data_IF_164862146862
#
_entry.id   IF_164862146862
#
_cell.length_a   1.000
_cell.length_b   1.000
_cell.length_c   1.000
_cell.angle_alpha   90.00
_cell.angle_beta   90.00
_cell.angle_gamma   90.00
#
_symmetry.space_group_name_H-M   'P 1'
#
loop_
_entity.id
_entity.type
_entity.pdbx_description
1 polymer ?
#
# COMPACT_ATOMS: atom_id res chain seq x y z
N UNK A 1 -12.21 -1.81 -30.60
CA UNK A 1 -12.91 -1.73 -29.42
C UNK A 1 -13.09 0.13 -29.56
N UNK A 2 -14.79 0.04 -29.97
CA UNK A 2 -15.23 1.93 -29.78
C UNK A 2 -14.77 2.27 -28.64
N UNK A 3 -14.10 3.27 -28.71
CA UNK A 3 -14.10 4.29 -27.78
C UNK A 3 -15.09 4.63 -26.98
N UNK A 4 -15.92 4.08 -25.88
CA UNK A 4 -17.01 5.26 -25.51
C UNK A 4 -16.43 5.86 -24.40
N UNK A 5 -17.56 7.07 -24.72
CA UNK A 5 -16.61 8.63 -24.86
C UNK A 5 -17.16 8.41 -23.30
N UNK A 6 -16.18 8.57 -22.37
CA UNK A 6 -16.00 8.36 -20.50
C UNK A 6 -16.87 9.54 -20.15
N UNK A 7 -18.20 9.10 -19.48
CA UNK A 7 -18.60 10.17 -18.48
C UNK A 7 -17.76 10.65 -18.01
N UNK A 8 -18.92 12.26 -17.68
CA UNK A 8 -18.06 12.97 -16.65
C UNK A 8 -17.96 12.68 -15.06
N UNK A 9 -18.61 11.42 -14.89
CA UNK A 9 -18.83 10.55 -13.30
C UNK A 9 -17.16 10.06 -13.85
N UNK A 10 -17.17 9.08 -14.80
CA UNK A 10 -15.93 8.47 -14.84
C UNK A 10 -14.74 8.72 -14.89
N UNK A 11 -14.67 10.05 -15.69
CA UNK A 11 -13.36 10.92 -15.22
C UNK A 11 -13.06 11.51 -13.67
N UNK A 12 -14.21 11.73 -12.84
CA UNK A 12 -14.25 12.14 -11.71
C UNK A 12 -13.56 10.98 -11.29
N UNK A 13 -14.40 10.10 -10.96
CA UNK A 13 -13.53 8.12 -10.58
C UNK A 13 -12.21 8.14 -10.91
N UNK A 14 -11.65 8.61 -12.17
CA UNK A 14 -10.42 7.90 -12.54
C UNK A 14 -9.31 9.07 -11.59
N UNK A 15 -9.38 10.66 -12.00
CA UNK A 15 -9.24 11.53 -11.15
C UNK A 15 -9.17 11.09 -9.49
N UNK A 16 -9.75 10.25 -8.91
CA UNK A 16 -9.64 10.26 -7.35
C UNK A 16 -9.32 8.97 -7.25
N UNK A 17 -8.87 7.76 -8.24
CA UNK A 17 -8.23 6.28 -8.39
C UNK A 17 -6.83 6.47 -8.60
N UNK A 18 -6.00 7.87 -8.86
CA UNK A 18 -5.09 7.82 -9.30
C UNK A 18 -4.16 8.23 -8.03
N UNK A 19 -3.34 6.90 -7.95
CA UNK A 19 -1.82 7.15 -7.31
C UNK A 19 -1.61 8.47 -6.95
N UNK A 20 -0.75 9.10 -8.19
CA UNK A 20 -0.13 10.21 -7.94
C UNK A 20 -0.59 11.32 -7.52
N UNK A 21 -2.19 11.56 -7.50
CA UNK A 21 -3.02 12.25 -6.63
C UNK A 21 -2.94 11.49 -5.18
N UNK A 22 -2.70 10.20 -4.36
CA UNK A 22 -2.31 10.42 -3.70
C UNK A 22 -1.08 10.42 -2.77
N UNK A 23 -0.36 10.92 -3.39
CA UNK A 23 1.23 10.49 -3.36
C UNK A 23 1.56 12.30 -3.41
N UNK A 24 0.82 13.13 -3.96
CA UNK A 24 0.72 14.68 -3.93
C UNK A 24 0.25 14.78 -2.45
N UNK A 25 -0.91 14.84 -1.94
CA UNK A 25 -2.06 14.79 -1.16
C UNK A 25 -1.02 14.05 0.33
N UNK A 26 -0.18 12.97 0.12
CA UNK A 26 0.54 13.19 0.98
C UNK A 26 1.28 13.32 1.37
N UNK A 27 2.33 13.85 0.09
CA UNK A 27 3.60 15.12 0.19
C UNK A 27 3.22 16.55 1.03
N UNK A 28 1.70 16.85 0.59
CA UNK A 28 1.45 18.36 1.26
C UNK A 28 0.71 18.37 2.86
N UNK A 29 0.60 17.04 3.00
CA UNK A 29 0.17 16.81 4.64
C UNK A 29 1.04 16.47 5.32
N UNK A 30 2.19 15.65 4.70
CA UNK A 30 3.55 15.54 5.24
C UNK A 30 4.03 17.04 5.60
N UNK A 31 4.68 17.48 4.58
CA UNK A 31 5.00 18.78 4.68
C UNK A 31 4.53 20.04 5.52
N UNK A 32 2.74 20.49 5.75
CA UNK A 32 1.67 21.08 6.45
C UNK A 32 2.44 20.45 7.48
N UNK A 33 2.68 18.81 7.99
CA UNK A 33 2.61 18.87 9.35
C UNK A 33 4.32 18.56 10.26
N UNK A 34 5.29 18.90 9.32
CA UNK A 34 6.36 19.09 9.75
C UNK A 34 6.37 20.60 10.29
N UNK A 35 5.91 21.71 9.32
CA UNK A 35 4.94 22.85 9.38
C UNK A 35 4.91 23.22 10.93
N UNK A 36 3.80 22.64 11.07
CA UNK A 36 2.76 22.55 12.14
C UNK A 36 3.44 21.67 13.68
N UNK A 37 4.85 20.87 13.40
CA UNK A 37 4.91 20.19 14.21
C UNK A 37 6.00 21.79 14.86
N UNK A 38 6.73 22.32 14.23
CA UNK A 38 7.91 23.46 14.43
C UNK A 38 6.82 24.70 14.86
N UNK A 39 5.78 25.03 15.10
CA UNK A 39 4.32 26.01 15.41
C UNK A 39 3.56 25.28 16.65
N UNK A 40 3.87 25.01 17.93
CA UNK A 40 3.11 25.19 18.80
C UNK A 40 1.66 25.34 18.53
N UNK A 41 1.37 24.47 18.41
CA UNK A 41 -0.58 24.87 17.98
C UNK A 41 -1.35 25.41 19.61
N UNK A 42 -2.12 26.24 18.85
CA UNK A 42 -2.56 27.09 19.99
C UNK A 42 -1.94 27.90 20.91
N UNK A 43 -0.96 27.96 20.88
CA UNK A 43 -0.18 28.56 22.05
C UNK A 43 -0.07 30.55 22.00
N UNK A 44 0.06 30.83 23.11
CA UNK A 44 0.71 31.96 22.73
C UNK A 44 1.80 32.67 21.93
N UNK A 45 1.29 34.22 21.04
CA UNK A 45 2.40 34.09 20.48
C UNK A 45 3.58 34.49 20.47
N UNK A 46 3.67 34.67 21.93
CA UNK A 46 4.97 34.87 22.00
C UNK A 46 5.63 33.47 21.90
N UNK A 47 5.57 32.77 22.26
CA UNK A 47 6.27 31.04 22.36
C UNK A 47 6.63 30.59 20.72
N UNK A 48 5.55 31.13 20.03
CA UNK A 48 6.22 30.78 18.50
C UNK A 48 6.91 31.63 17.60
N UNK A 49 6.42 33.22 18.22
CA UNK A 49 7.45 34.36 17.87
C UNK A 49 9.49 33.69 18.09
N UNK A 50 9.36 33.49 19.72
CA UNK A 50 10.51 33.20 20.19
C UNK A 50 11.43 31.84 19.42
N UNK A 51 10.51 31.07 18.66
CA UNK A 51 10.69 29.96 17.94
C UNK A 51 10.90 30.25 16.54
N UNK A 52 10.29 31.04 15.82
CA UNK A 52 10.54 32.07 14.90
C UNK A 52 12.04 32.59 14.32
N UNK A 53 11.89 33.62 15.43
CA UNK A 53 13.58 34.41 16.27
C UNK A 53 14.80 33.35 16.05
N UNK A 54 14.70 32.19 16.18
CA UNK A 54 15.51 31.37 16.47
C UNK A 54 16.26 30.46 15.34
N UNK A 55 14.86 30.59 14.36
CA UNK A 55 15.26 29.86 13.25
C UNK A 55 15.51 30.64 11.93
N UNK A 56 15.18 31.85 12.13
CA UNK A 56 15.18 32.34 10.93
C UNK A 56 15.54 34.19 10.97
N UNK A 57 15.71 34.36 12.70
CA UNK A 57 16.48 36.05 12.82
C UNK A 57 15.25 36.54 13.21
N UNK A 58 15.52 37.59 14.40
CA UNK A 58 14.48 38.63 14.79
C UNK A 58 13.91 39.65 13.75
N UNK A 59 14.59 39.60 12.33
CA UNK A 59 14.54 40.78 11.55
C UNK A 59 13.13 40.00 10.78
N UNK A 60 13.45 38.70 10.54
CA UNK A 60 12.07 37.98 9.46
C UNK A 60 11.03 37.22 10.13
N UNK A 61 11.33 36.75 12.12
CA UNK A 61 10.37 36.32 12.47
C UNK A 61 8.76 37.07 12.45
N UNK A 62 8.91 38.42 12.62
CA UNK A 62 7.35 39.16 12.79
C UNK A 62 6.82 38.67 11.46
N UNK A 63 7.61 38.75 10.12
CA UNK A 63 7.01 38.77 8.87
C UNK A 63 6.49 37.42 8.80
N UNK A 64 7.15 36.28 9.03
CA UNK A 64 6.93 34.82 8.87
C UNK A 64 6.01 34.57 9.93
N UNK A 65 5.68 34.86 11.12
CA UNK A 65 4.54 34.37 12.02
C UNK A 65 3.37 35.16 11.56
N UNK A 66 3.35 36.49 10.74
CA UNK A 66 2.04 37.07 9.88
C UNK A 66 1.35 35.86 9.15
N UNK A 67 2.20 35.80 7.86
CA UNK A 67 2.59 35.20 7.01
C UNK A 67 1.54 33.67 7.76
N UNK A 68 2.08 33.02 8.67
CA UNK A 68 1.84 31.43 9.06
C UNK A 68 0.68 31.50 9.88
N UNK A 69 -0.02 32.94 10.70
CA UNK A 69 -0.92 33.39 11.03
C UNK A 69 -2.12 33.25 10.32
N UNK A 70 -1.85 34.31 9.13
CA UNK A 70 -2.83 34.23 7.79
C UNK A 70 -3.29 32.50 7.22
N UNK A 71 -2.02 31.79 7.35
CA UNK A 71 -2.74 30.49 6.49
C UNK A 71 -3.03 29.65 7.64
N UNK A 72 -3.04 30.32 8.59
CA UNK A 72 -4.12 29.40 10.11
C UNK A 72 -2.83 28.05 10.44
N UNK A 73 -1.83 28.32 10.79
CA UNK A 73 -0.45 27.41 11.15
C UNK A 73 -0.70 26.98 12.54
N UNK A 74 -1.41 28.17 13.48
CA UNK A 74 -1.64 28.47 14.77
C UNK A 74 -2.48 27.18 15.29
N UNK A 75 -4.02 26.84 14.44
CA UNK A 75 -4.72 25.96 14.30
C UNK A 75 -4.86 25.37 13.51
N UNK A 76 -3.21 24.59 12.61
CA UNK A 76 -3.52 24.14 11.15
C UNK A 76 -4.24 22.88 11.39
N UNK A 77 -4.63 21.72 12.43
CA UNK A 77 -5.16 21.15 12.09
C UNK A 77 -6.60 20.70 11.91
N UNK A 78 -7.40 21.93 12.04
CA UNK A 78 -8.84 22.58 11.93
C UNK A 78 -8.93 24.02 11.01
N UNK A 79 -8.08 24.20 10.16
CA UNK A 79 -7.80 24.90 9.06
C UNK A 79 -8.82 24.12 7.98
N UNK A 80 -9.59 24.85 7.44
CA UNK A 80 -10.15 24.21 6.02
C UNK A 80 -9.81 23.30 4.95
N UNK A 81 -8.14 24.43 5.02
CA UNK A 81 -7.20 23.79 3.90
C UNK A 81 -6.87 22.29 4.03
N UNK A 82 -6.56 22.27 5.46
CA UNK A 82 -5.92 20.98 6.07
C UNK A 82 -6.66 20.12 5.91
N UNK A 83 -7.86 20.13 6.61
CA UNK A 83 -8.95 19.21 6.60
C UNK A 83 -9.73 18.80 4.89
N UNK A 84 -9.24 19.83 3.88
CA UNK A 84 -9.63 19.43 2.54
C UNK A 84 -8.28 18.11 2.01
N UNK A 85 -7.13 19.15 2.70
CA UNK A 85 -6.22 17.88 2.47
C UNK A 85 -6.40 16.28 2.96
N UNK A 86 -7.09 16.00 4.12
CA UNK A 86 -7.29 14.64 4.86
C UNK A 86 -8.79 14.49 4.06
N UNK A 87 -9.62 14.95 4.02
CA UNK A 87 -11.26 14.72 2.99
C UNK A 87 -10.74 13.92 1.58
N UNK A 88 -9.88 14.91 0.98
CA UNK A 88 -9.62 14.36 -0.33
C UNK A 88 -8.61 13.05 -0.31
N UNK A 89 -8.07 13.21 0.64
CA UNK A 89 -6.83 11.46 0.59
C UNK A 89 -7.86 10.64 1.30
N UNK A 90 -8.71 10.88 2.04
CA UNK A 90 -9.26 9.95 2.41
C UNK A 90 -10.03 9.55 0.87
N UNK A 91 -10.67 10.24 0.75
CA UNK A 91 -11.62 9.83 -0.38
C UNK A 91 -10.87 9.44 -1.85
N UNK A 92 -9.26 9.95 -1.99
CA UNK A 92 -8.73 9.07 -2.95
C UNK A 92 -8.29 7.15 -2.08
N UNK A 93 -7.96 7.11 -0.84
CA UNK A 93 -7.52 6.10 -0.72
C UNK A 93 -8.92 5.27 -0.90
N UNK A 94 -10.29 5.46 -0.26
CA UNK A 94 -11.68 4.92 -0.61
C UNK A 94 -11.15 4.23 -2.09
N UNK A 95 -11.33 5.16 -3.20
CA UNK A 95 -11.77 4.58 -4.36
C UNK A 95 -10.40 4.32 -4.98
N UNK A 96 -9.58 4.56 -4.66
CA UNK A 96 -8.35 3.55 -5.05
C UNK A 96 -8.31 2.17 -4.78
N UNK A 97 -8.94 2.01 -3.25
CA UNK A 97 -8.51 0.33 -2.58
C UNK A 97 -10.26 0.04 -3.40
N UNK A 98 -10.92 0.10 -3.72
CA UNK A 98 -12.36 -0.17 -4.46
C UNK A 98 -12.14 -0.54 -5.91
N UNK A 99 -11.00 0.36 -6.54
CA UNK A 99 -11.09 0.10 -7.89
C UNK A 99 -10.30 -1.20 -7.90
N UNK A 100 -9.10 -1.06 -7.38
CA UNK A 100 -8.27 -2.22 -7.14
C UNK A 100 -8.77 -3.65 -6.42
N UNK A 101 -9.89 -3.29 -5.99
CA UNK A 101 -10.17 -4.68 -5.22
C UNK A 101 -10.33 -6.03 -5.88
N UNK A 102 -11.32 -5.57 -7.04
CA UNK A 102 -11.71 -6.97 -7.82
C UNK A 102 -10.53 -7.47 -8.33
N UNK A 103 -9.53 -6.81 -8.88
CA UNK A 103 -8.70 -7.42 -9.74
C UNK A 103 -7.76 -8.46 -8.37
N UNK A 104 -7.46 -7.91 -7.24
CA UNK A 104 -7.14 -8.29 -6.28
C UNK A 104 -7.50 -9.86 -5.65
N UNK A 105 -8.86 -9.97 -5.86
CA UNK A 105 -9.79 -11.10 -5.09
C UNK A 105 -9.38 -12.02 -6.27
N UNK A 106 -9.57 -11.77 -7.66
CA UNK A 106 -9.07 -12.50 -8.42
C UNK A 106 -8.00 -13.36 -8.80
N UNK A 107 -6.87 -12.61 -8.02
CA UNK A 107 -5.48 -12.66 -7.78
C UNK A 107 -5.55 -14.13 -6.53
N UNK A 108 -6.20 -13.81 -5.50
CA UNK A 108 -6.51 -14.38 -4.00
C UNK A 108 -6.76 -15.72 -4.47
N UNK A 109 -7.80 -15.57 -5.36
CA UNK A 109 -8.88 -16.67 -5.65
C UNK A 109 -8.46 -17.64 -7.02
N UNK A 110 -7.38 -17.45 -7.29
CA UNK A 110 -6.66 -18.24 -8.48
C UNK A 110 -6.02 -19.14 -7.77
N UNK A 111 -6.26 -20.45 -8.42
CA UNK A 111 -5.70 -21.50 -7.80
C UNK A 111 -3.72 -21.69 -8.61
N UNK A 112 -3.18 -22.23 -8.02
CA UNK A 112 -2.17 -22.27 -8.18
C UNK A 112 -1.93 -23.77 -9.68
N UNK A 113 -0.68 -23.37 -10.15
CA UNK A 113 -1.23 -24.31 -11.29
C UNK A 113 0.18 -25.46 -11.55
N UNK A 114 0.78 -26.35 -12.04
CA UNK A 114 1.62 -26.95 -12.50
C UNK A 114 2.42 -26.04 -13.81
N UNK A 115 3.66 -26.16 -13.20
CA UNK A 115 4.71 -25.25 -14.06
C UNK A 115 5.18 -26.15 -15.31
N UNK A 116 5.28 -25.03 -16.56
CA UNK A 116 5.91 -26.00 -17.71
C UNK A 116 7.45 -26.30 -17.16
N UNK A 117 7.65 -27.72 -17.35
CA UNK A 117 9.07 -28.35 -17.21
C UNK A 117 10.36 -27.38 -17.67
N UNK A 118 9.88 -26.90 -18.83
CA UNK A 118 11.13 -26.30 -19.77
C UNK A 118 11.04 -25.30 -18.89
N UNK A 119 10.17 -23.95 -17.83
CA UNK A 119 11.07 -22.84 -17.60
C UNK A 119 11.42 -23.13 -16.14
N UNK A 120 11.63 -24.77 -15.63
CA UNK A 120 11.98 -24.35 -14.41
C UNK A 120 13.85 -24.04 -14.11
N UNK A 121 14.46 -24.30 -15.53
CA UNK A 121 15.64 -23.42 -15.23
C UNK A 121 16.03 -22.00 -15.39
N UNK A 122 14.53 -21.51 -15.62
CA UNK A 122 14.70 -19.53 -15.58
C UNK A 122 14.53 -19.31 -14.41
N UNK A 123 14.19 -20.36 -13.11
CA UNK A 123 13.74 -19.78 -12.06
C UNK A 123 15.18 -19.34 -11.08
N UNK A 124 15.25 -18.05 -10.14
CA UNK A 124 16.12 -17.34 -9.84
C UNK A 124 16.84 -18.49 -8.47
N UNK A 125 15.76 -18.97 -7.73
CA UNK A 125 15.69 -19.86 -6.67
C UNK A 125 15.05 -21.25 -7.17
N UNK A 126 16.55 -21.69 -7.30
CA UNK A 126 16.04 -23.59 -7.66
C UNK A 126 17.34 -24.49 -6.62
N UNK A 127 16.96 -25.59 -6.68
CA UNK A 127 17.84 -26.38 -6.45
C UNK A 127 17.28 -27.81 -6.89
N UNK A 128 18.95 -28.67 -7.37
CA UNK A 128 18.54 -30.17 -7.71
C UNK A 128 19.21 -30.98 -6.74
N UNK A 129 18.09 -32.24 -6.73
CA UNK A 129 19.34 -33.25 -6.03
C UNK A 129 19.26 -34.57 -6.35
N UNK A 130 20.01 -35.59 -6.33
CA UNK A 130 19.44 -36.67 -6.49
C UNK A 130 19.68 -37.67 -5.23
N UNK A 131 17.96 -38.15 -5.32
CA UNK A 131 17.48 -39.04 -4.24
C UNK A 131 17.21 -40.64 -5.20
N UNK A 132 17.76 -42.21 -3.92
CA UNK A 132 17.61 -42.99 -4.39
C UNK A 132 16.07 -43.62 -4.00
N UNK A 133 15.67 -44.07 -4.94
CA UNK A 133 14.35 -44.78 -4.84
C UNK A 133 13.53 -44.81 -6.32
N UNK A 134 12.21 -45.70 -6.33
CA UNK A 134 11.32 -45.43 -7.53
C UNK A 134 10.52 -43.91 -6.96
N UNK A 135 9.98 -43.49 -8.56
CA UNK A 135 9.27 -41.87 -8.28
C UNK A 135 8.19 -41.81 -7.72
N UNK A 136 7.35 -43.21 -7.51
CA UNK A 136 6.22 -43.04 -6.57
C UNK A 136 6.62 -42.73 -4.94
N UNK A 137 7.85 -43.66 -4.17
CA UNK A 137 8.81 -43.89 -3.38
C UNK A 137 9.19 -41.98 -2.85
N UNK A 138 9.67 -41.57 -3.87
CA UNK A 138 10.37 -40.23 -3.44
C UNK A 138 9.23 -39.57 -3.45
N UNK A 139 8.06 -39.42 -4.53
CA UNK A 139 6.47 -38.79 -4.29
C UNK A 139 6.31 -38.77 -3.21
N UNK A 140 6.38 -39.64 -2.66
CA UNK A 140 5.71 -40.02 -0.99
C UNK A 140 6.12 -39.19 -0.14
N UNK A 141 7.37 -39.14 -0.01
CA UNK A 141 8.40 -38.79 0.95
C UNK A 141 8.87 -37.20 0.95
N UNK A 142 8.35 -36.48 -0.66
CA UNK A 142 8.76 -34.92 -0.72
C UNK A 142 6.82 -34.44 -0.31
N UNK A 143 5.60 -35.28 -0.38
CA UNK A 143 4.61 -34.78 0.29
C UNK A 143 4.49 -34.86 1.63
N UNK A 144 5.32 -35.66 2.30
CA UNK A 144 5.07 -35.30 3.49
C UNK A 144 6.36 -34.43 4.18
N UNK A 145 7.24 -34.39 3.54
CA UNK A 145 7.91 -32.72 3.82
C UNK A 145 7.58 -31.96 3.78
N UNK A 146 6.62 -31.67 2.39
CA UNK A 146 5.74 -30.25 2.56
C UNK A 146 4.91 -30.16 3.35
N UNK A 147 3.98 -31.62 3.93
CA UNK A 147 3.36 -31.41 5.15
C UNK A 147 3.51 -31.11 5.98
N UNK A 148 4.76 -31.22 6.53
CA UNK A 148 5.40 -31.08 7.82
C UNK A 148 5.77 -29.85 8.15
N UNK A 149 6.43 -28.86 6.85
CA UNK A 149 6.14 -27.14 6.50
C UNK A 149 5.07 -26.73 6.68
N UNK A 150 3.99 -27.81 6.84
CA UNK A 150 3.14 -26.88 6.77
C UNK A 150 2.01 -26.67 5.26
N UNK A 151 2.34 -27.09 4.20
CA UNK A 151 1.54 -26.88 2.92
C UNK A 151 0.91 -27.99 2.11
N UNK A 152 0.28 -27.82 1.61
CA UNK A 152 -0.69 -28.78 1.40
C UNK A 152 0.11 -29.30 -0.24
N UNK A 153 0.82 -29.71 -1.09
CA UNK A 153 1.00 -30.19 -1.97
C UNK A 153 0.08 -30.76 -2.92
N UNK A 154 0.15 -30.36 -3.84
CA UNK A 154 -1.01 -30.82 -5.22
C UNK A 154 0.27 -31.48 -5.98
N UNK A 155 -0.23 -32.46 -6.83
CA UNK A 155 -0.05 -33.72 -7.75
C UNK A 155 -0.30 -33.29 -9.19
N UNK A 156 0.64 -33.69 -9.70
CA UNK A 156 0.71 -33.60 -11.38
C UNK A 156 1.52 -34.65 -11.88
N UNK A 157 1.24 -35.86 -12.54
CA UNK A 157 1.53 -36.48 -13.32
C UNK A 157 2.29 -35.58 -14.48
N UNK A 158 3.80 -36.25 -14.53
CA UNK A 158 4.51 -35.87 -16.46
C UNK A 158 4.36 -36.59 -17.19
N UNK A 159 4.12 -36.38 -18.51
CA UNK A 159 4.32 -36.95 -19.49
C UNK A 159 5.82 -38.03 -19.71
N UNK A 160 5.78 -39.17 -19.72
CA UNK A 160 7.17 -39.35 -19.34
C UNK A 160 7.95 -40.41 -17.60
N UNK A 161 6.58 -40.42 -16.70
CA UNK A 161 6.67 -41.09 -15.59
C UNK A 161 7.18 -40.45 -14.56
N UNK A 162 7.37 -39.06 -14.36
CA UNK A 162 7.78 -38.36 -13.01
C UNK A 162 6.50 -37.59 -12.76
N UNK A 163 6.67 -36.79 -11.38
CA UNK A 163 5.59 -35.92 -11.22
C UNK A 163 6.18 -34.41 -10.54
N UNK A 164 5.10 -33.83 -10.91
CA UNK A 164 5.66 -32.20 -10.49
C UNK A 164 4.42 -32.07 -9.18
N UNK A 165 5.08 -32.12 -8.06
CA UNK A 165 4.50 -31.30 -6.72
C UNK A 165 4.78 -29.79 -6.55
N UNK A 166 3.40 -28.89 -6.60
CA UNK A 166 3.27 -27.75 -6.27
C UNK A 166 2.41 -27.36 -5.22
N UNK A 167 2.46 -26.10 -4.80
CA UNK A 167 2.13 -25.89 -3.43
C UNK A 167 1.86 -24.21 -3.34
N UNK A 168 1.18 -23.93 -2.82
CA UNK A 168 0.81 -22.11 -2.64
C UNK A 168 0.63 -22.35 -1.04
N UNK A 169 0.93 -21.36 -0.10
CA UNK A 169 0.01 -20.85 1.20
C UNK A 169 0.35 -18.96 0.92
N UNK A 170 -0.44 -18.72 1.25
CA UNK A 170 -0.76 -17.13 2.26
C UNK A 170 -1.63 -16.07 1.06
N UNK A 171 -2.00 -16.89 0.34
CA UNK A 171 -3.19 -15.82 -0.76
C UNK A 171 -3.47 -15.01 -0.16
N UNK A 172 -4.35 -14.76 0.87
CA UNK A 172 -4.91 -14.04 1.69
C UNK A 172 -3.54 -13.03 2.06
N UNK A 173 -2.63 -13.21 1.90
CA UNK A 173 -1.73 -11.63 2.18
C UNK A 173 -1.41 -10.38 1.71
N UNK A 174 -2.28 -10.97 -0.17
CA UNK A 174 -2.39 -9.87 -1.15
C UNK A 174 -3.96 -8.77 -0.68
N UNK A 175 -4.68 -9.16 0.54
CA UNK A 175 -5.08 -8.49 1.36
C UNK A 175 -5.09 -7.48 2.33
N UNK A 176 -3.40 -7.31 2.74
CA UNK A 176 -2.83 -6.67 3.81
C UNK A 176 -3.25 -5.44 3.67
N UNK A 177 -2.87 -5.38 1.94
CA UNK A 177 -3.00 -3.80 1.68
C UNK A 177 -4.28 -2.76 2.66
N UNK A 178 -5.72 -3.82 2.24
CA UNK A 178 -6.66 -3.07 2.51
C UNK A 178 -6.94 -3.18 4.44
N UNK A 179 -6.37 -4.19 4.77
CA UNK A 179 -6.45 -3.51 6.40
C UNK A 179 -5.03 -1.88 6.87
N UNK A 180 -4.46 -1.88 5.69
CA UNK A 180 -3.36 -0.90 6.27
C UNK A 180 -4.57 0.70 5.91
N UNK A 181 -5.29 0.73 4.63
CA UNK A 181 -5.86 1.57 4.08
C UNK A 181 -7.27 2.02 5.10
N UNK A 182 -7.69 0.66 5.86
CA UNK A 182 -9.13 0.78 6.75
C UNK A 182 -8.19 1.54 8.17
N UNK A 183 -7.02 0.83 8.46
CA UNK A 183 -6.33 1.51 9.70
C UNK A 183 -6.22 3.53 9.77
N UNK A 184 -5.82 3.39 8.66
CA UNK A 184 -5.39 5.02 8.28
C UNK A 184 -6.66 5.78 8.46
N UNK A 185 -7.97 5.11 7.42
CA UNK A 185 -9.37 5.57 7.28
C UNK A 185 -9.79 5.74 8.61
N UNK A 186 -9.85 4.63 9.80
CA UNK A 186 -10.10 4.85 11.02
C UNK A 186 -9.42 5.95 12.01
N UNK A 187 -8.10 6.06 12.34
CA UNK A 187 -7.00 7.10 12.61
C UNK A 187 -7.78 8.58 12.36
N UNK A 188 -8.01 9.16 10.88
CA UNK A 188 -8.57 10.11 10.59
C UNK A 188 -10.18 10.52 10.83
N UNK A 189 -10.92 9.56 10.91
CA UNK A 189 -12.58 9.57 11.40
C UNK A 189 -12.09 9.82 12.71
N UNK A 190 -11.12 9.41 13.69
CA UNK A 190 -10.86 9.43 15.26
C UNK A 190 -10.08 10.73 15.48
N UNK A 191 -9.53 11.31 14.68
CA UNK A 191 -8.82 12.70 14.74
C UNK A 191 -9.29 14.10 14.86
#
# INVERSE_FOLDING_TARGET
>A
METKKKSFIDRLWDFFASVKLAIVLFALIALSSIVGTIIEQNAPPERNLQVLERLIGESLAPTAYKILYALGFMDMYHSWWFIAFLVLFAVNLIICSLDRLPRIMSLVKEPIRPLNTTSLPSFPIKKEFTLKGSPESVRGLIESAFKSLGFNPENSPLEGGGYQLYSQKGNWTRLGVYITHLSILVIMVGA
#
